data_IF_616628976527
#
_entry.id   IF_616628976527
#
_cell.length_a   1.000
_cell.length_b   1.000
_cell.length_c   1.000
_cell.angle_alpha   90.00
_cell.angle_beta   90.00
_cell.angle_gamma   90.00
#
_symmetry.space_group_name_H-M   'P 1'
#
loop_
_entity.id
_entity.type
_entity.pdbx_description
1 polymer ?
#
# COMPACT_ATOMS: atom_id res chain seq x y z
N UNK A 1 12.75 13.21 28.98
CA UNK A 1 12.45 12.26 28.22
C UNK A 1 12.18 12.33 27.12
N UNK A 2 12.45 12.17 26.09
CA UNK A 2 12.60 12.07 24.61
C UNK A 2 11.15 10.75 24.53
N UNK A 3 9.73 10.92 24.43
CA UNK A 3 8.91 9.86 24.46
C UNK A 3 9.01 9.25 22.56
N UNK A 4 9.76 8.06 22.39
CA UNK A 4 9.65 7.37 21.23
C UNK A 4 8.88 7.43 20.94
N UNK A 5 7.65 7.72 20.13
CA UNK A 5 6.84 7.37 19.51
C UNK A 5 7.33 6.63 18.32
N UNK A 6 6.77 5.37 17.87
CA UNK A 6 7.29 4.60 16.81
C UNK A 6 6.80 5.04 15.68
N UNK A 7 8.02 5.71 15.04
CA UNK A 7 7.62 6.61 13.91
C UNK A 7 6.82 5.07 12.32
N UNK A 8 5.67 6.23 12.34
CA UNK A 8 5.48 4.99 11.31
C UNK A 8 4.85 5.50 10.17
N UNK A 9 4.82 4.89 8.97
CA UNK A 9 4.67 5.44 7.42
C UNK A 9 3.45 4.52 6.94
N UNK A 10 2.38 5.60 6.73
CA UNK A 10 1.12 5.02 6.22
C UNK A 10 1.56 4.96 4.76
N UNK A 11 1.46 4.17 3.20
CA UNK A 11 1.48 4.69 2.30
C UNK A 11 0.14 3.85 1.49
N UNK A 12 -0.64 4.77 0.74
CA UNK A 12 -1.56 4.11 -0.43
C UNK A 12 -1.54 3.28 -1.70
N UNK A 13 -2.14 2.27 -1.90
CA UNK A 13 -1.91 2.13 -2.81
C UNK A 13 -2.99 1.22 -3.42
N UNK A 14 -2.97 1.90 -4.83
CA UNK A 14 -4.47 1.88 -5.70
C UNK A 14 -4.00 0.74 -6.37
N UNK A 15 -4.99 -0.12 -6.88
CA UNK A 15 -4.97 -1.61 -7.65
C UNK A 15 -6.05 -1.25 -8.61
N UNK A 16 -6.00 -1.59 -10.10
CA UNK A 16 -6.48 -1.78 -11.32
C UNK A 16 -6.76 -2.82 -11.50
N UNK A 17 -6.81 -4.24 -10.94
CA UNK A 17 -6.90 -5.45 -11.13
C UNK A 17 -8.40 -5.85 -11.49
N UNK A 18 -8.70 -5.77 -12.66
CA UNK A 18 -9.83 -6.05 -13.04
C UNK A 18 -9.84 -7.80 -13.66
N UNK A 19 -8.81 -8.83 -13.08
CA UNK A 19 -8.74 -10.04 -13.53
C UNK A 19 -9.38 -10.90 -12.28
N UNK A 20 -10.05 -12.40 -12.92
CA UNK A 20 -10.66 -12.99 -11.90
C UNK A 20 -9.78 -14.03 -11.48
N UNK A 21 -8.46 -13.89 -11.90
CA UNK A 21 -7.24 -15.06 -11.29
C UNK A 21 -6.37 -13.56 -10.59
N UNK A 22 -6.96 -12.20 -10.76
CA UNK A 22 -5.65 -11.56 -9.64
C UNK A 22 -3.96 -11.43 -10.59
N UNK A 23 -3.64 -10.45 -10.50
CA UNK A 23 -2.15 -9.80 -11.07
C UNK A 23 -1.22 -10.47 -9.96
N UNK A 24 -1.90 -10.62 -9.07
CA UNK A 24 -0.84 -10.96 -7.62
C UNK A 24 -0.79 -9.38 -6.86
N UNK A 25 -0.84 -8.35 -7.28
CA UNK A 25 -0.75 -7.25 -6.77
C UNK A 25 -0.51 -7.22 -5.09
N UNK A 26 -1.96 -7.37 -4.62
CA UNK A 26 -2.18 -6.99 -3.19
C UNK A 26 -1.29 -8.17 -2.53
N UNK A 27 -0.60 -9.57 -3.03
CA UNK A 27 0.34 -10.75 -2.40
C UNK A 27 1.74 -9.73 -2.46
N UNK A 28 2.20 -8.81 -3.56
CA UNK A 28 3.40 -8.70 -3.60
C UNK A 28 3.49 -7.10 -2.68
N UNK A 29 2.38 -6.52 -2.45
CA UNK A 29 2.20 -5.80 -1.43
C UNK A 29 2.55 -5.61 -0.18
N UNK A 30 1.74 -6.89 0.55
CA UNK A 30 1.98 -7.39 1.70
C UNK A 30 3.51 -7.75 2.03
N UNK A 31 3.91 -8.72 0.95
CA UNK A 31 5.21 -9.49 0.64
C UNK A 31 6.73 -8.59 1.16
N UNK A 32 6.25 -7.32 0.28
CA UNK A 32 6.95 -6.08 0.22
C UNK A 32 7.16 -5.34 1.92
N UNK A 33 5.73 -5.07 2.61
CA UNK A 33 5.71 -4.52 3.75
C UNK A 33 6.18 -5.45 5.24
N UNK A 34 5.98 -7.03 4.55
CA UNK A 34 6.66 -8.08 5.51
C UNK A 34 7.99 -7.80 5.61
N UNK A 35 8.48 -7.73 4.25
CA UNK A 35 9.76 -8.06 4.39
C UNK A 35 11.01 -6.92 4.63
N UNK A 36 9.95 -5.32 4.58
CA UNK A 36 10.57 -3.96 5.47
C UNK A 36 10.66 -4.09 6.68
N UNK A 37 9.34 -4.54 6.76
CA UNK A 37 8.99 -4.51 8.27
C UNK A 37 9.54 -5.65 9.29
N UNK A 38 10.45 -6.42 8.63
CA UNK A 38 11.06 -7.60 9.15
C UNK A 38 12.78 -7.59 9.08
N UNK A 39 13.00 -6.02 8.35
CA UNK A 39 14.26 -5.82 8.51
C UNK A 39 14.35 -5.14 9.96
N UNK A 40 15.11 -5.29 10.85
CA UNK A 40 15.35 -4.76 12.23
C UNK A 40 16.74 -4.19 12.03
N UNK A 41 16.88 -3.10 11.46
CA UNK A 41 18.08 -2.62 11.83
C UNK A 41 18.28 -1.75 12.93
N UNK A 42 19.00 -1.26 12.85
CA UNK A 42 19.71 -0.28 14.58
C UNK A 42 20.20 0.82 13.69
N UNK A 43 19.55 2.08 13.63
CA UNK A 43 18.30 2.41 14.62
C UNK A 43 16.72 2.16 14.20
N UNK A 44 15.92 1.61 14.94
CA UNK A 44 14.39 0.91 14.82
C UNK A 44 14.20 2.11 13.71
N UNK A 45 13.40 0.97 12.45
CA UNK A 45 13.50 1.82 11.37
C UNK A 45 11.77 2.32 11.59
N UNK A 46 11.30 2.87 11.23
CA UNK A 46 9.63 2.91 10.88
C UNK A 46 8.68 2.09 11.12
N UNK A 47 7.32 1.90 11.16
CA UNK A 47 6.92 0.81 10.55
C UNK A 47 5.99 1.06 9.35
N UNK A 48 6.18 0.33 8.24
CA UNK A 48 5.50 0.62 7.16
C UNK A 48 3.78 -0.42 7.16
N UNK A 49 3.08 0.64 6.78
CA UNK A 49 1.80 0.34 6.44
C UNK A 49 1.07 0.84 5.26
N UNK A 50 0.37 -0.45 4.84
CA UNK A 50 0.02 -0.25 3.35
C UNK A 50 -1.60 -0.50 3.74
N UNK A 51 -2.26 0.63 3.13
CA UNK A 51 -3.82 1.00 2.83
C UNK A 51 -3.98 0.47 1.37
N UNK A 52 -4.80 -0.52 1.20
CA UNK A 52 -5.18 -0.63 -0.40
C UNK A 52 -6.40 -0.61 -0.89
N UNK A 53 -6.69 0.46 -2.16
CA UNK A 53 -7.74 0.41 -2.47
C UNK A 53 -7.83 -0.10 -3.84
N UNK A 54 -8.71 -0.51 -4.43
CA UNK A 54 -9.44 -0.75 -5.73
C UNK A 54 -9.73 0.01 -6.36
N UNK A 55 -9.43 0.07 -7.70
CA UNK A 55 -10.20 0.87 -8.88
C UNK A 55 -11.15 0.53 -9.41
N UNK A 56 -12.67 0.77 -9.31
CA UNK A 56 -13.43 -0.36 -9.77
C UNK A 56 -13.54 0.34 -11.33
N UNK A 57 -13.11 1.64 -11.70
CA UNK A 57 -13.62 1.87 -13.32
C UNK A 57 -12.77 2.90 -13.34
N UNK A 58 -11.75 3.09 -15.12
CA UNK A 58 -11.10 3.98 -15.20
C UNK A 58 -11.57 5.44 -15.23
N UNK A 59 -11.87 6.05 -14.43
CA UNK A 59 -12.84 7.26 -14.58
C UNK A 59 -12.03 8.70 -14.48
N UNK A 60 -11.18 8.60 -15.20
CA UNK A 60 -10.57 9.73 -15.40
C UNK A 60 -11.18 10.69 -16.06
N UNK A 61 -11.77 10.52 -17.30
CA UNK A 61 -12.70 11.27 -17.98
C UNK A 61 -13.75 10.80 -18.59
N UNK A 62 -14.59 10.14 -17.87
CA UNK A 62 -16.18 10.14 -17.72
C UNK A 62 -16.47 11.24 -18.11
N UNK A 63 -16.71 11.60 -19.95
CA UNK A 63 -17.31 12.90 -20.28
C UNK A 63 -18.76 11.94 -20.52
N UNK A 64 -20.10 12.76 -20.22
CA UNK A 64 -21.09 12.07 -20.07
C UNK A 64 -22.16 13.05 -21.67
N UNK A 65 -21.67 12.12 -23.07
CA UNK A 65 -22.31 12.86 -24.06
C UNK A 65 -23.76 13.68 -23.63
N UNK A 66 -23.65 15.46 -23.94
CA UNK A 66 -24.79 16.19 -23.96
C UNK A 66 -24.95 16.27 -25.01
#
# INVERSE_FOLDING_TARGET
GSSLVPFSWSLAAVLDDRTTCGRGERLALALAREKINSVIEVPAKARVEVEIFELGQDSQYEVTDT
#
